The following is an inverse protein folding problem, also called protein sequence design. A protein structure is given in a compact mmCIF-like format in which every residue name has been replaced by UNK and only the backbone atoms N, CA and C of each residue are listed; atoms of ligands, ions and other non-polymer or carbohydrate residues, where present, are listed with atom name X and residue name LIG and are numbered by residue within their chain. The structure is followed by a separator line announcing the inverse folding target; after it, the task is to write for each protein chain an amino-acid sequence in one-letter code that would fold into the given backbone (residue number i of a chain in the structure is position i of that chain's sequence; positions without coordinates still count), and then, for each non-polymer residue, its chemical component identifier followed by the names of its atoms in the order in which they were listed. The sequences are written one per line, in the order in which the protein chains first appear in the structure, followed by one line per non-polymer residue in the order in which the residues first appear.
data_IF_947667570052
#
_entry.id   IF_947667570052
#
_cell.length_a   1.000
_cell.length_b   1.000
_cell.length_c   1.000
_cell.angle_alpha   90.00
_cell.angle_beta   90.00
_cell.angle_gamma   90.00
#
_symmetry.space_group_name_H-M   'P 1'
#
loop_
_entity.id
_entity.type
_entity.pdbx_description
1 polymer ?
#
# COMPACT_ATOMS: atom_id res chain seq x y z
N UNK A 1 15.21 31.28 -22.84
CA UNK A 1 15.75 30.92 -22.01
C UNK A 1 14.71 29.89 -20.93
N UNK A 2 14.63 28.95 -20.91
CA UNK A 2 12.99 28.04 -20.57
C UNK A 2 13.23 26.45 -20.35
N UNK A 3 14.40 26.48 -19.31
CA UNK A 3 14.63 24.69 -19.11
C UNK A 3 14.78 24.40 -17.79
N UNK A 4 13.36 23.56 -16.84
CA UNK A 4 13.51 23.02 -15.78
C UNK A 4 12.22 22.37 -15.95
N UNK A 5 11.43 21.74 -16.29
CA UNK A 5 10.43 20.86 -15.88
C UNK A 5 10.75 19.31 -15.44
N UNK A 6 10.99 19.43 -14.35
CA UNK A 6 11.25 17.87 -13.66
C UNK A 6 10.27 17.24 -13.95
N UNK A 7 10.64 15.49 -14.53
CA UNK A 7 10.03 14.92 -14.76
C UNK A 7 8.40 14.45 -14.58
N UNK A 8 8.01 14.18 -15.64
CA UNK A 8 6.65 13.44 -15.91
C UNK A 8 6.15 12.83 -13.95
N UNK A 9 5.37 13.69 -13.21
CA UNK A 9 4.89 13.11 -12.10
C UNK A 9 4.05 11.91 -12.93
N UNK A 10 3.62 10.66 -12.00
CA UNK A 10 3.28 9.15 -12.86
C UNK A 10 1.94 9.73 -12.26
N UNK A 11 0.96 9.92 -13.46
CA UNK A 11 -0.81 10.84 -13.77
C UNK A 11 -1.14 10.66 -12.44
N UNK A 12 -1.05 9.66 -11.66
CA UNK A 12 -2.29 9.39 -10.30
C UNK A 12 -1.70 9.50 -8.66
N UNK A 13 -0.05 9.80 -8.67
CA UNK A 13 0.61 9.92 -7.31
C UNK A 13 -0.56 11.00 -6.39
N UNK A 14 -0.57 10.06 -5.50
CA UNK A 14 -1.50 10.81 -4.68
C UNK A 14 -2.84 10.88 -4.46
N UNK A 15 -3.69 10.79 -6.20
CA UNK A 15 -5.15 10.56 -6.40
C UNK A 15 -5.81 9.30 -5.46
N UNK A 16 -5.91 9.54 -4.47
CA UNK A 16 -7.39 8.34 -4.12
C UNK A 16 -8.47 7.40 -5.65
N UNK A 17 -7.66 6.66 -5.94
CA UNK A 17 -8.19 5.93 -7.00
C UNK A 17 -9.75 5.12 -6.87
N UNK A 18 -9.56 4.83 -5.12
CA UNK A 18 -11.18 4.18 -4.64
C UNK A 18 -10.58 4.06 -3.49
N UNK A 19 -11.69 3.68 -2.48
CA UNK A 19 -11.55 2.77 -1.28
C UNK A 19 -11.47 1.26 -1.40
N UNK A 20 -10.58 0.59 -0.52
CA UNK A 20 -10.60 -0.78 -0.43
C UNK A 20 -10.44 -1.16 1.27
N UNK A 21 -11.24 -2.08 0.93
CA UNK A 21 -11.40 -2.67 3.11
C UNK A 21 -10.24 -4.43 2.87
N UNK A 22 -9.43 -4.28 1.65
CA UNK A 22 -8.75 -5.37 1.42
C UNK A 22 -7.26 -5.58 2.16
N UNK A 23 -6.18 -4.33 2.46
CA UNK A 23 -5.21 -3.97 2.96
C UNK A 23 -5.26 -2.46 3.32
N UNK A 24 -4.67 -2.08 4.30
CA UNK A 24 -4.05 -1.24 4.91
C UNK A 24 -2.48 -1.01 4.82
N UNK A 25 -1.65 0.09 4.90
CA UNK A 25 -0.45 0.29 4.79
C UNK A 25 -1.02 1.59 6.13
N UNK A 26 0.12 1.61 6.89
CA UNK A 26 0.03 2.60 8.05
C UNK A 26 0.91 3.58 7.09
N UNK A 27 0.55 4.66 7.74
CA UNK A 27 1.23 5.91 7.14
C UNK A 27 3.01 6.30 7.08
N UNK A 28 3.25 5.32 8.30
CA UNK A 28 4.82 5.25 8.55
C UNK A 28 5.13 3.92 7.58
N UNK A 29 4.65 3.67 7.10
CA UNK A 29 5.20 2.30 5.87
C UNK A 29 5.36 0.90 6.00
N UNK A 30 5.57 0.88 7.83
CA UNK A 30 6.43 -0.15 8.79
C UNK A 30 5.08 -1.43 9.05
N UNK A 31 4.26 -1.10 8.98
CA UNK A 31 2.12 -2.04 9.26
C UNK A 31 2.08 -2.27 7.82
N UNK A 32 1.51 -3.15 7.42
CA UNK A 32 1.04 -3.62 6.63
C UNK A 32 -0.57 -4.72 7.56
N UNK A 33 -1.49 -4.41 7.14
CA UNK A 33 -2.56 -4.95 7.23
C UNK A 33 -3.56 -5.57 6.34
N UNK A 34 -3.47 -7.14 6.56
CA UNK A 34 -4.72 -7.84 5.82
C UNK A 34 -5.59 -7.92 6.37
N UNK A 35 -7.07 -6.98 5.62
CA UNK A 35 -8.20 -7.34 6.53
C UNK A 35 -8.49 -6.60 7.93
N UNK A 36 -7.42 -6.25 8.39
CA UNK A 36 -7.90 -5.49 10.00
C UNK A 36 -6.58 -6.56 10.52
N UNK A 37 -5.73 -7.86 10.01
CA UNK A 37 -4.72 -8.37 10.50
C UNK A 37 -3.18 -7.91 10.78
N UNK A 38 -2.02 -7.95 11.37
CA UNK A 38 -1.09 -7.13 11.14
C UNK A 38 -0.53 -8.62 10.21
N UNK A 39 0.65 -8.54 9.20
CA UNK A 39 1.05 -9.01 8.53
C UNK A 39 2.06 -9.81 9.66
N UNK A 40 2.78 -9.29 10.53
CA UNK A 40 3.80 -9.65 11.26
C UNK A 40 2.73 -10.72 11.84
N UNK A 41 1.82 -10.91 12.40
CA UNK A 41 0.75 -12.08 13.14
C UNK A 41 0.59 -12.97 11.78
N UNK A 42 0.31 -12.78 10.96
CA UNK A 42 -0.42 -13.68 9.60
C UNK A 42 0.77 -14.53 9.02
N UNK A 43 2.49 -13.76 9.31
CA UNK A 43 3.15 -14.75 8.87
C UNK A 43 3.90 -15.64 9.97
N UNK A 44 3.45 -15.55 11.40
CA UNK A 44 3.90 -16.78 12.52
C UNK A 44 2.92 -17.90 11.92
N UNK A 45 1.33 -17.40 11.90
CA UNK A 45 0.36 -18.18 12.17
C UNK A 45 -0.60 -18.74 11.28
N UNK A 46 -0.01 -18.24 10.05
CA UNK A 46 -1.21 -18.69 8.89
C UNK A 46 -0.71 -19.02 7.78
N UNK A 47 -0.92 -19.72 6.99
CA UNK A 47 -0.53 -20.56 5.13
C UNK A 47 -0.76 -19.69 4.35
N UNK A 48 -0.01 -19.37 3.42
CA UNK A 48 -0.45 -18.81 1.81
C UNK A 48 -2.43 -18.92 1.26
N UNK A 49 -2.55 -20.33 1.44
CA UNK A 49 -3.99 -20.38 1.07
C UNK A 49 -4.80 -20.39 1.66
N UNK A 50 -4.97 -19.61 3.22
CA UNK A 50 -5.39 -19.20 4.38
C UNK A 50 -6.21 -17.22 4.10
N UNK A 51 -4.73 -17.13 3.44
CA UNK A 51 -4.72 -15.29 3.01
C UNK A 51 -5.10 -14.97 1.54
N UNK A 52 -4.78 -16.09 0.53
CA UNK A 52 -5.10 -15.57 -0.37
C UNK A 52 -6.78 -15.72 -1.36
#
# INVERSE_FOLDING_TARGET
MAEFRTKKSVALSGVIAGNTALSYVGQSGEDLHYRGYNIKDLAKSANFEEIA
#
